data_IF_672083748820
#
_entry.id   IF_672083748820
#
_cell.length_a   1.000
_cell.length_b   1.000
_cell.length_c   1.000
_cell.angle_alpha   90.00
_cell.angle_beta   90.00
_cell.angle_gamma   90.00
#
_symmetry.space_group_name_H-M   'P 1'
#
loop_
_entity.id
_entity.type
_entity.pdbx_description
1 polymer ?
#
# COMPACT_ATOMS: atom_id res chain seq x y z
N UNK A 1 3.32 -2.35 8.22
CA UNK A 1 1.71 -3.03 7.59
C UNK A 1 0.29 -3.26 9.44
N UNK A 2 -0.48 -2.31 8.75
CA UNK A 2 -1.25 -2.00 9.62
C UNK A 2 -2.63 -1.96 8.36
N UNK A 3 -3.70 -2.31 9.21
CA UNK A 3 -5.20 -1.67 8.80
C UNK A 3 -5.27 -0.38 8.48
N UNK A 4 -6.23 -0.04 7.44
CA UNK A 4 -6.53 0.80 6.39
C UNK A 4 -7.11 2.28 7.94
N UNK A 5 -7.90 2.16 8.74
CA UNK A 5 -7.65 3.20 9.29
C UNK A 5 -6.27 4.02 10.11
N UNK A 6 -5.67 3.51 10.57
CA UNK A 6 -4.37 4.07 10.90
C UNK A 6 -3.20 4.48 9.85
N UNK A 7 -3.48 3.48 8.26
CA UNK A 7 -2.51 3.80 7.32
C UNK A 7 -3.03 5.50 6.65
N UNK A 8 -4.48 5.12 6.38
CA UNK A 8 -5.10 6.18 5.50
C UNK A 8 -5.80 7.17 5.49
N UNK A 9 -6.45 7.26 6.97
CA UNK A 9 -7.54 7.89 7.64
C UNK A 9 -7.20 8.16 9.13
N UNK A 10 -6.19 8.04 8.83
CA UNK A 10 -5.21 8.81 10.48
C UNK A 10 -5.76 10.00 10.88
N UNK A 11 -6.80 10.75 12.10
CA UNK A 11 -7.34 11.62 12.25
C UNK A 11 -6.70 12.40 13.79
N UNK A 12 -6.38 13.49 13.59
CA UNK A 12 -5.80 13.88 14.77
C UNK A 12 -6.05 15.63 14.84
N UNK A 13 -6.72 15.96 15.99
CA UNK A 13 -7.08 17.61 15.69
C UNK A 13 -6.70 18.20 15.27
N UNK A 14 -6.43 19.45 14.48
CA UNK A 14 -5.44 20.68 13.89
C UNK A 14 -4.26 19.84 13.52
N UNK A 15 -4.38 18.82 13.07
CA UNK A 15 -3.04 18.27 11.78
C UNK A 15 -4.11 17.62 10.74
N UNK A 16 -3.68 17.87 9.35
CA UNK A 16 -3.79 17.43 8.55
C UNK A 16 -3.63 16.03 7.74
N UNK A 17 -3.49 14.86 8.41
CA UNK A 17 -2.90 13.43 7.90
C UNK A 17 -3.77 12.49 6.86
N UNK A 18 -4.82 12.67 6.80
CA UNK A 18 -5.55 11.26 6.08
C UNK A 18 -5.20 11.65 4.60
N UNK A 19 -4.77 10.39 4.15
CA UNK A 19 -4.82 10.58 3.14
C UNK A 19 -5.94 10.47 2.23
N UNK A 20 -7.18 9.96 2.40
CA UNK A 20 -8.28 9.71 2.22
C UNK A 20 -9.08 11.36 2.04
N UNK A 21 -8.80 11.61 3.25
CA UNK A 21 -9.48 13.23 2.99
C UNK A 21 -9.03 14.10 1.94
N UNK A 22 -7.50 14.11 1.91
CA UNK A 22 -6.66 15.10 0.81
C UNK A 22 -7.26 14.27 -0.40
N UNK A 23 -7.60 13.18 -0.86
CA UNK A 23 -8.61 12.58 -2.01
C UNK A 23 -9.62 13.08 -2.21
N UNK A 24 -10.56 13.19 -1.20
CA UNK A 24 -11.79 13.30 -1.19
C UNK A 24 -11.92 15.38 -1.34
N UNK A 25 -10.41 15.61 -1.17
CA UNK A 25 -10.57 17.45 -1.30
C UNK A 25 -10.46 17.46 -2.60
N UNK A 26 -9.81 16.54 -2.98
CA UNK A 26 -9.67 16.48 -4.98
C UNK A 26 -10.73 16.06 -5.71
N UNK A 27 -11.56 15.98 -5.25
CA UNK A 27 -13.07 15.15 -5.66
C UNK A 27 -12.99 13.67 -5.81
N UNK A 28 -12.22 12.82 -5.39
CA UNK A 28 -12.09 11.07 -5.60
C UNK A 28 -12.89 10.88 -4.52
N UNK A 29 -13.63 9.66 -4.58
CA UNK A 29 -14.51 8.55 -3.53
C UNK A 29 -13.29 7.98 -3.91
N UNK A 30 -13.51 7.28 -2.28
CA UNK A 30 -11.63 6.73 -1.90
C UNK A 30 -12.78 5.81 -1.31
N UNK A 31 -12.02 4.58 -0.89
CA UNK A 31 -12.07 3.23 -0.43
C UNK A 31 -11.07 2.63 -0.17
N UNK A 32 -10.71 2.95 1.88
CA UNK A 32 -9.65 1.74 1.62
C UNK A 32 -10.23 0.48 2.06
N UNK A 33 -8.97 -0.83 1.91
CA UNK A 33 -9.55 -2.46 2.29
C UNK A 33 -8.53 -2.72 3.34
N UNK A 34 -9.22 -3.12 4.62
CA UNK A 34 -8.35 -4.25 5.17
C UNK A 34 -8.71 -5.66 4.24
N UNK A 35 -7.26 -5.81 4.70
CA UNK A 35 -7.13 -7.40 4.30
C UNK A 35 -7.76 -8.71 5.00
N UNK A 36 -7.57 -10.02 4.84
CA UNK A 36 -7.94 -10.66 5.95
C UNK A 36 -6.93 -10.95 7.15
N UNK A 37 -7.59 -10.52 8.09
CA UNK A 37 -6.62 -10.33 9.09
C UNK A 37 -6.01 -9.23 10.22
N UNK A 38 -6.53 -8.17 9.06
CA UNK A 38 -6.45 -6.68 9.38
C UNK A 38 -7.88 -6.34 9.82
N UNK A 39 -7.63 -5.19 10.67
CA UNK A 39 -8.76 -4.69 10.92
C UNK A 39 -10.02 -5.61 11.43
N UNK A 40 -11.59 -5.44 10.67
CA UNK A 40 -12.80 -5.96 11.01
C UNK A 40 -12.56 -7.28 10.34
N UNK A 41 -11.69 -7.25 9.28
CA UNK A 41 -11.87 -8.17 8.07
C UNK A 41 -11.08 -9.51 8.80
N UNK A 42 -11.97 -10.74 8.85
CA UNK A 42 -11.61 -11.93 9.86
C UNK A 42 -10.93 -12.71 8.96
N UNK A 43 -9.41 -13.44 10.05
CA UNK A 43 -8.71 -14.42 9.08
C UNK A 43 -9.75 -15.90 8.20
N UNK A 44 -9.24 -16.28 7.17
CA UNK A 44 -9.91 -17.65 7.04
C UNK A 44 -9.62 -19.07 7.56
N UNK A 45 -10.14 -19.75 7.43
CA UNK A 45 -9.50 -20.66 8.33
C UNK A 45 -8.46 -21.07 8.99
N UNK A 46 -7.48 -21.39 7.85
CA UNK A 46 -5.52 -21.51 7.96
C UNK A 46 -5.15 -20.26 8.60
N UNK A 47 -5.99 -19.42 9.34
CA UNK A 47 -5.03 -18.52 9.96
C UNK A 47 -3.82 -17.58 9.35
N UNK A 48 -3.82 -17.67 8.14
CA UNK A 48 -2.77 -17.39 7.43
C UNK A 48 -3.09 -16.20 5.96
N UNK A 49 -2.46 -15.06 5.92
CA UNK A 49 -2.42 -14.18 4.53
C UNK A 49 -1.42 -15.21 3.82
N UNK A 50 -1.96 -15.19 2.69
CA UNK A 50 -0.68 -15.12 1.81
C UNK A 50 -0.93 -14.17 0.15
N UNK A 51 0.45 -13.76 -0.46
CA UNK A 51 0.33 -12.95 -1.60
C UNK A 51 -0.52 -13.11 -2.22
N UNK A 52 -1.13 -14.49 -2.86
CA UNK A 52 -2.29 -14.55 -3.66
C UNK A 52 -3.63 -14.40 -3.38
N UNK A 53 -3.21 -14.84 -2.46
CA UNK A 53 -5.06 -14.44 -1.73
C UNK A 53 -5.43 -13.43 -1.54
N UNK A 54 -4.52 -12.48 -1.04
CA UNK A 54 -4.44 -10.99 -0.63
C UNK A 54 -5.02 -10.09 -1.89
N UNK A 55 -3.67 -10.66 -2.93
CA UNK A 55 -4.31 -10.20 -4.02
C UNK A 55 -5.94 -10.28 -4.89
N UNK A 56 -6.20 -11.78 -4.65
CA UNK A 56 -7.62 -12.35 -5.19
C UNK A 56 -8.73 -11.16 -4.65
N UNK A 57 -8.49 -10.96 -3.01
CA UNK A 57 -9.35 -10.00 -2.43
C UNK A 57 -9.12 -8.85 -2.27
N UNK A 58 -8.16 -7.90 -2.74
CA UNK A 58 -7.85 -6.87 -3.25
C UNK A 58 -8.92 -6.48 -5.03
N UNK A 59 -8.40 -7.92 -5.76
CA UNK A 59 -9.62 -7.56 -7.02
C UNK A 59 -11.15 -7.88 -6.93
N UNK A 60 -11.65 -8.65 -5.87
CA UNK A 60 -12.76 -9.03 -5.38
C UNK A 60 -13.56 -7.84 -4.75
N UNK A 61 -12.90 -6.87 -3.83
CA UNK A 61 -12.80 -5.48 -3.05
C UNK A 61 -13.65 -4.54 -4.65
N UNK A 62 -12.19 -4.08 -5.22
CA UNK A 62 -11.99 -3.27 -6.25
C UNK A 62 -13.25 -4.04 -7.61
N UNK A 63 -13.62 -4.79 -7.80
CA UNK A 63 -14.93 -5.20 -8.73
C UNK A 63 -16.12 -4.86 -8.14
N UNK A 64 -16.27 -5.14 -6.83
CA UNK A 64 -17.44 -4.78 -5.85
C UNK A 64 -17.43 -3.23 -6.06
N UNK A 65 -16.78 -2.38 -5.27
CA UNK A 65 -16.19 -1.01 -5.77
C UNK A 65 -17.00 -0.37 -7.03
N UNK A 66 -16.86 -1.12 -8.21
CA UNK A 66 -16.52 -0.81 -9.12
C UNK A 66 -18.42 -0.38 -9.67
N UNK A 67 -18.87 -2.63 -9.10
CA UNK A 67 -20.30 -2.19 -9.72
C UNK A 67 -21.00 -1.98 -8.49
N UNK A 68 -20.93 -1.12 -7.37
CA UNK A 68 -21.93 -0.43 -6.16
C UNK A 68 -21.82 0.81 -6.40
N UNK A 69 -20.81 1.64 -7.40
CA UNK A 69 -20.96 2.72 -7.90
C UNK A 69 -21.59 2.56 -9.33
N UNK A 70 -21.82 1.97 -9.50
CA UNK A 70 -22.11 1.97 -10.96
C UNK A 70 -21.63 3.40 -12.20
N UNK A 71 -19.73 3.19 -11.87
CA UNK A 71 -19.29 3.90 -12.70
C UNK A 71 -19.20 3.32 -14.29
N UNK A 72 -18.83 3.86 -15.17
CA UNK A 72 -18.34 3.49 -16.22
C UNK A 72 -16.91 3.40 -16.24
N UNK A 73 -16.25 3.97 -15.44
CA UNK A 73 -14.59 4.01 -15.30
C UNK A 73 -14.20 3.12 -14.58
N UNK A 74 -13.28 1.88 -14.52
CA UNK A 74 -12.32 1.47 -13.21
C UNK A 74 -12.02 2.30 -12.35
N UNK A 75 -11.85 1.60 -11.10
CA UNK A 75 -11.23 2.43 -10.10
C UNK A 75 -9.88 2.18 -10.17
N UNK A 76 -8.90 3.96 -10.05
CA UNK A 76 -7.26 3.47 -9.47
C UNK A 76 -7.04 2.76 -7.82
N UNK A 77 -6.16 2.21 -8.43
CA UNK A 77 -5.72 1.40 -7.57
C UNK A 77 -4.23 2.12 -6.81
N UNK A 78 -3.86 2.22 -5.42
CA UNK A 78 -3.04 2.48 -4.73
C UNK A 78 -2.36 1.59 -3.46
N UNK A 79 -1.12 1.19 -3.78
CA UNK A 79 -0.47 -0.15 -2.73
C UNK A 79 0.96 0.87 -1.85
N UNK A 80 0.42 0.67 -0.91
CA UNK A 80 2.04 1.13 0.22
C UNK A 80 2.73 -0.23 0.73
N UNK A 81 3.71 0.02 0.69
CA UNK A 81 4.66 -1.37 1.87
C UNK A 81 4.21 -2.30 0.57
N UNK A 82 3.60 -3.09 1.64
CA UNK A 82 3.18 -4.77 1.42
C UNK A 82 2.07 -4.80 0.49
N UNK A 83 1.58 -3.68 0.85
CA UNK A 83 0.25 -3.07 -0.10
C UNK A 83 0.19 -2.76 -1.71
N UNK A 84 1.97 -2.14 -2.15
CA UNK A 84 2.44 -2.06 -3.25
C UNK A 84 2.69 -3.56 -4.28
N UNK A 85 3.33 -4.61 -3.20
CA UNK A 85 3.60 -5.64 -3.59
C UNK A 85 1.85 -6.53 -4.36
N UNK A 86 1.39 -6.39 -3.64
CA UNK A 86 0.04 -6.97 -3.38
C UNK A 86 -1.10 -6.48 -4.59
N UNK A 87 -0.89 -5.04 -4.67
CA UNK A 87 -1.67 -4.39 -5.81
C UNK A 87 -0.55 -4.18 -7.08
N UNK A 88 0.22 -4.86 -7.10
CA UNK A 88 0.87 -5.44 -8.68
C UNK A 88 0.71 -6.33 -8.90
N UNK A 89 0.56 -7.44 -7.73
CA UNK A 89 0.37 -9.02 -8.33
C UNK A 89 -1.44 -9.16 -8.26
N UNK A 90 -2.16 -8.13 -7.67
CA UNK A 90 -3.29 -8.34 -8.42
C UNK A 90 -3.53 -7.55 -9.61
N UNK A 91 -3.34 -6.83 -10.15
CA UNK A 91 -3.39 -6.15 -11.76
C UNK A 91 -2.95 -7.70 -12.65
N UNK A 92 -1.66 -8.05 -11.99
CA UNK A 92 -1.10 -9.18 -12.71
C UNK A 92 -1.96 -10.22 -12.96
N UNK A 93 -2.68 -10.67 -11.83
CA UNK A 93 -3.43 -11.98 -11.87
C UNK A 93 -5.26 -11.65 -12.60
N UNK A 94 -4.97 -10.25 -12.25
CA UNK A 94 -6.60 -9.97 -12.82
C UNK A 94 -6.51 -8.33 -13.66
N UNK A 95 -6.07 -8.72 -15.21
CA UNK A 95 -6.05 -8.24 -16.26
C UNK A 95 -7.12 -6.89 -16.49
N UNK A 96 -6.88 -5.76 -16.33
CA UNK A 96 -8.06 -4.66 -16.46
C UNK A 96 -8.83 -4.49 -15.29
N UNK A 97 -8.27 -4.90 -14.47
CA UNK A 97 -8.88 -4.63 -13.10
C UNK A 97 -9.52 -3.43 -12.47
N UNK A 98 -8.78 -2.31 -13.36
CA UNK A 98 -8.04 -1.04 -12.72
C UNK A 98 -7.67 -0.12 -13.76
N UNK A 99 -7.93 1.35 -13.63
CA UNK A 99 -7.47 2.86 -14.55
C UNK A 99 -6.19 2.52 -14.54
N UNK A 100 -5.38 2.98 -13.53
CA UNK A 100 -4.39 2.84 -13.00
C UNK A 100 -3.93 1.88 -11.96
N UNK A 101 -2.22 2.61 -11.67
CA UNK A 101 -1.62 1.26 -10.68
C UNK A 101 -1.16 3.10 -9.86
N UNK A 102 -1.12 2.87 -8.57
CA UNK A 102 0.01 3.64 -8.09
C UNK A 102 0.46 2.53 -6.84
N UNK A 103 1.95 2.97 -6.86
CA UNK A 103 2.85 1.83 -6.03
C UNK A 103 3.84 2.73 -5.13
N UNK A 104 3.58 2.77 -3.97
CA UNK A 104 4.73 3.68 -2.88
C UNK A 104 5.49 2.44 -1.67
N UNK A 105 6.55 3.01 -1.49
CA UNK A 105 7.49 1.98 -0.72
C UNK A 105 7.44 1.11 -1.41
N UNK A 106 7.71 0.54 -2.47
CA UNK A 106 7.82 -0.84 -3.21
C UNK A 106 8.96 -1.27 -2.39
N UNK A 107 8.93 -2.01 -1.66
CA UNK A 107 10.01 -3.17 -0.83
C UNK A 107 11.37 -4.28 -1.29
N UNK A 108 10.37 -4.86 -2.35
CA UNK A 108 11.09 -5.89 -3.14
C UNK A 108 12.06 -5.48 -3.70
N UNK A 109 13.63 -6.27 -4.10
CA UNK A 109 14.57 -6.18 -5.50
C UNK A 109 13.60 -7.56 -6.15
N UNK A 110 13.50 -6.95 -7.19
CA UNK A 110 13.04 -8.07 -8.20
C UNK A 110 13.75 -9.02 -9.05
N UNK A 111 15.30 -8.75 -8.39
CA UNK A 111 16.26 -9.86 -9.16
C UNK A 111 16.07 -10.53 -7.74
N UNK A 112 15.84 -10.45 -6.36
CA UNK A 112 15.78 -11.49 -5.39
C UNK A 112 15.16 -12.43 -5.57
N UNK A 113 15.37 -13.86 -5.38
CA UNK A 113 14.68 -15.08 -5.10
C UNK A 113 14.33 -15.12 -3.38
N UNK A 114 13.19 -15.21 -3.03
CA UNK A 114 12.42 -15.80 -1.66
C UNK A 114 12.09 -17.08 -1.80
N UNK A 115 12.92 -17.79 -0.76
CA UNK A 115 12.52 -19.01 -1.10
C UNK A 115 11.24 -19.39 0.49
N UNK A 116 11.09 -20.92 -0.27
CA UNK A 116 9.23 -21.13 0.41
C UNK A 116 9.92 -21.06 1.65
N UNK A 117 8.54 -21.07 2.70
CA UNK A 117 8.37 -21.58 4.18
C UNK A 117 8.69 -23.15 4.20
N UNK A 118 9.02 -23.23 5.54
CA UNK A 118 9.50 -24.26 6.19
C UNK A 118 7.58 -25.00 6.36
N UNK A 119 7.88 -25.94 5.55
CA UNK A 119 6.63 -26.76 6.33
C UNK A 119 6.23 -27.48 7.69
N UNK A 120 4.57 -27.42 7.63
CA UNK A 120 4.25 -27.40 8.82
C UNK A 120 4.11 -26.45 10.11
N UNK A 121 4.77 -25.35 9.46
CA UNK A 121 4.94 -24.05 10.48
C UNK A 121 3.16 -24.02 11.25
N UNK A 122 3.00 -22.96 11.95
CA UNK A 122 1.42 -22.90 11.82
C UNK A 122 1.47 -21.52 12.51
N UNK A 123 0.90 -20.47 12.37
CA UNK A 123 0.37 -19.00 12.77
C UNK A 123 0.38 -18.68 14.07
N UNK A 124 1.33 -17.91 14.12
CA UNK A 124 2.36 -17.72 15.57
C UNK A 124 1.03 -16.79 16.98
N UNK A 125 -0.06 -15.79 15.82
CA UNK A 125 -0.75 -14.91 16.75
C UNK A 125 -0.01 -13.75 17.76
N UNK A 126 1.08 -13.74 17.11
CA UNK A 126 1.49 -12.58 18.10
C UNK A 126 0.85 -11.24 18.39
N UNK A 127 1.01 -10.88 19.63
CA UNK A 127 0.56 -9.31 20.04
C UNK A 127 1.26 -8.26 19.20
N UNK A 128 0.63 -7.30 18.61
CA UNK A 128 1.39 -6.42 18.19
C UNK A 128 2.07 -5.56 19.22
N UNK A 129 2.84 -4.54 18.78
CA UNK A 129 3.60 -3.51 19.63
C UNK A 129 3.46 -2.09 19.34
N UNK A 130 3.92 -1.50 20.18
CA UNK A 130 3.64 0.06 20.04
C UNK A 130 4.99 0.47 19.62
N UNK A 131 6.29 0.11 19.67
CA UNK A 131 7.35 0.43 18.59
C UNK A 131 7.27 -0.81 17.44
N UNK A 132 6.41 -1.79 17.06
CA UNK A 132 6.44 -1.99 15.50
C UNK A 132 5.63 -1.07 14.73
N UNK A 133 4.36 -0.58 15.64
CA UNK A 133 3.77 0.55 15.32
C UNK A 133 4.60 2.17 14.84
N UNK A 134 5.10 2.36 15.72
CA UNK A 134 5.94 3.11 15.30
C UNK A 134 7.22 3.17 14.30
N UNK A 135 7.63 1.94 13.95
CA UNK A 135 8.75 1.84 13.20
C UNK A 135 8.59 2.41 11.76
N UNK A 136 7.55 2.54 11.30
CA UNK A 136 7.41 3.42 10.15
C UNK A 136 7.59 4.55 9.82
N UNK A 137 7.66 5.39 10.98
CA UNK A 137 8.23 6.81 10.92
C UNK A 137 9.78 6.90 11.20
N UNK A 138 10.43 7.22 9.98
CA UNK A 138 11.77 6.57 10.16
C UNK A 138 12.76 8.16 10.38
N UNK A 139 12.18 8.71 10.29
CA UNK A 139 12.74 10.56 9.60
C UNK A 139 12.54 11.16 11.14
N UNK A 140 13.52 11.45 11.96
CA UNK A 140 13.16 12.88 13.15
C UNK A 140 12.68 13.43 12.42
N UNK A 141 11.47 14.44 13.51
CA UNK A 141 10.93 14.99 13.07
C UNK A 141 9.86 15.25 11.92
N UNK A 142 9.87 14.20 10.84
CA UNK A 142 8.99 14.69 9.05
C UNK A 142 7.28 14.33 10.16
N UNK A 143 7.00 13.92 11.38
CA UNK A 143 5.70 14.07 11.81
C UNK A 143 5.99 14.66 13.22
N UNK A 144 4.41 15.06 13.86
CA UNK A 144 4.74 15.17 15.36
C UNK A 144 4.35 13.79 16.22
N UNK A 145 5.07 14.20 17.28
CA UNK A 145 5.12 13.22 18.27
C UNK A 145 3.45 12.50 18.53
N UNK A 146 2.88 13.53 18.66
CA UNK A 146 1.31 13.67 19.01
C UNK A 146 0.61 12.70 17.82
N UNK A 147 1.15 12.65 16.17
CA UNK A 147 0.38 11.99 15.37
C UNK A 147 1.22 10.57 15.41
N UNK A 148 2.29 10.53 16.19
CA UNK A 148 2.89 9.36 16.13
C UNK A 148 2.10 8.33 17.24
N UNK A 149 1.83 9.16 18.00
CA UNK A 149 1.07 8.39 19.32
C UNK A 149 -0.15 7.97 19.49
N UNK A 150 -1.49 9.16 18.35
CA UNK A 150 -2.11 8.35 17.56
C UNK A 150 -2.55 7.30 16.75
N UNK A 151 -1.55 7.54 15.68
CA UNK A 151 -1.10 6.34 14.96
C UNK A 151 -0.95 4.95 15.43
N UNK A 152 0.33 4.90 16.39
CA UNK A 152 0.22 3.95 17.76
C UNK A 152 -0.98 3.59 18.09
N UNK A 153 -2.19 4.09 19.39
CA UNK A 153 -2.99 4.06 19.47
C UNK A 153 -4.50 3.20 18.63
N UNK A 154 -4.23 3.96 17.20
CA UNK A 154 -4.83 3.67 16.66
C UNK A 154 -4.86 2.44 15.71
N UNK A 155 -3.42 1.82 15.49
CA UNK A 155 -2.97 0.48 15.02
C UNK A 155 -3.24 -0.96 16.00
N UNK A 156 -2.90 -0.41 17.18
CA UNK A 156 -2.82 -1.40 18.03
C UNK A 156 -4.08 -2.08 18.59
N UNK A 157 -5.59 -0.89 18.43
CA UNK A 157 -6.86 -0.58 18.43
C UNK A 157 -7.18 -1.75 17.77
N UNK A 158 -7.13 -1.46 16.38
CA UNK A 158 -7.71 -2.06 14.66
C UNK A 158 -7.03 -3.54 15.00
N UNK A 159 -6.00 -3.43 15.48
CA UNK A 159 -4.90 -4.85 14.96
C UNK A 159 -3.87 -4.70 15.99
N UNK A 160 -4.72 -5.49 17.16
CA UNK A 160 -3.83 -6.00 18.57
C UNK A 160 -3.27 -7.10 18.48
N UNK A 161 -3.51 -8.05 17.56
CA UNK A 161 -3.23 -9.40 17.23
C UNK A 161 -2.43 -9.37 15.62
N UNK A 162 -0.97 -9.68 15.41
CA UNK A 162 -0.24 -9.44 14.31
C UNK A 162 -0.59 -10.66 13.18
N UNK A 163 -0.69 -10.11 12.11
CA UNK A 163 -1.35 -10.73 10.81
C UNK A 163 -0.21 -11.76 10.44
N UNK A 164 -0.63 -13.14 10.69
CA UNK A 164 0.25 -14.33 10.08
C UNK A 164 0.54 -14.03 8.36
N UNK A 165 1.61 -13.77 8.22
CA UNK A 165 1.93 -14.05 6.26
C UNK A 165 2.77 -14.92 6.25
N UNK A 166 2.25 -16.06 4.87
CA UNK A 166 2.96 -16.62 4.71
C UNK A 166 3.00 -16.54 2.97
N UNK A 167 4.00 -18.21 2.73
CA UNK A 167 4.46 -18.28 1.18
C UNK A 167 4.42 -16.87 0.55
N UNK A 168 5.40 -15.87 1.07
CA UNK A 168 5.84 -15.19 0.78
C UNK A 168 6.90 -15.29 -0.83
N UNK A 169 6.96 -16.14 -0.88
CA UNK A 169 7.80 -17.09 -2.41
C UNK A 169 6.72 -16.73 -3.48
N UNK A 170 5.32 -16.54 -2.94
CA UNK A 170 4.50 -16.50 -4.29
C UNK A 170 5.11 -14.97 -5.20
N UNK A 171 5.82 -13.91 -4.55
CA UNK A 171 6.09 -12.96 -4.77
C UNK A 171 6.91 -12.91 -6.07
N UNK A 172 7.13 -14.43 -6.00
CA UNK A 172 8.31 -14.54 -7.30
C UNK A 172 8.03 -14.65 -8.66
N UNK A 173 6.61 -14.57 -8.44
CA UNK A 173 5.35 -14.21 -9.56
C UNK A 173 5.68 -13.16 -10.11
N UNK A 174 5.75 -11.94 -9.60
CA UNK A 174 5.58 -10.61 -9.76
C UNK A 174 6.81 -10.20 -10.98
N UNK A 175 6.21 -9.83 -11.89
CA UNK A 175 6.73 -9.64 -13.29
C UNK A 175 6.24 -8.18 -13.83
N UNK A 176 6.96 -7.12 -13.28
CA UNK A 176 6.56 -5.64 -13.76
C UNK A 176 6.28 -5.57 -15.43
N UNK A 177 7.28 -6.32 -16.26
CA UNK A 177 6.77 -6.20 -17.94
C UNK A 177 5.09 -6.54 -18.10
N UNK A 178 4.21 -7.49 -17.08
CA UNK A 178 3.07 -7.52 -17.28
C UNK A 178 1.88 -6.37 -16.48
N UNK A 179 2.26 -5.59 -15.93
CA UNK A 179 1.72 -3.98 -15.90
C UNK A 179 1.42 -3.54 -17.13
N UNK A 180 0.36 -3.40 -17.61
CA UNK A 180 -0.49 -2.75 -18.96
C UNK A 180 -1.07 -1.54 -18.72
N UNK A 181 -1.16 -0.98 -17.40
CA UNK A 181 -2.08 0.11 -16.95
C UNK A 181 -1.27 1.29 -16.87
N UNK A 182 -1.70 2.63 -16.56
CA UNK A 182 -0.79 3.74 -16.41
C UNK A 182 -0.58 3.55 -15.14
N UNK A 183 1.09 3.60 -14.57
CA UNK A 183 1.44 3.02 -13.60
C UNK A 183 2.32 4.79 -12.64
N UNK A 184 2.14 4.81 -11.58
CA UNK A 184 2.94 5.56 -10.88
C UNK A 184 3.99 4.63 -10.24
N UNK A 185 4.74 5.50 -10.08
CA UNK A 185 6.18 4.74 -8.93
C UNK A 185 6.32 5.80 -8.07
N UNK A 186 5.89 5.64 -6.79
CA UNK A 186 6.34 7.28 -5.42
C UNK A 186 7.25 6.22 -4.83
N UNK A 187 8.19 7.30 -4.47
CA UNK A 187 9.48 6.71 -3.59
C UNK A 187 9.70 7.77 -2.37
N UNK A 188 10.32 7.86 -0.74
CA UNK A 188 10.65 8.69 -0.05
C UNK A 188 12.19 8.92 -0.49
N UNK A 189 12.53 10.19 -0.31
CA UNK A 189 14.03 10.41 -0.65
C UNK A 189 15.02 9.57 0.32
N UNK A 190 14.51 9.38 1.43
CA UNK A 190 14.58 8.28 2.74
C UNK A 190 14.42 7.48 2.84
N UNK A 191 13.51 6.78 2.16
CA UNK A 191 12.85 5.82 2.76
C UNK A 191 13.79 4.02 2.43
N UNK A 192 14.57 3.82 3.90
CA UNK A 192 15.80 2.25 4.05
C UNK A 192 14.85 1.41 3.43
N UNK A 193 13.67 1.09 3.84
CA UNK A 193 13.00 0.21 3.62
C UNK A 193 12.36 -0.46 1.95
N UNK A 194 12.39 0.97 1.25
CA UNK A 194 12.01 0.52 -0.23
C UNK A 194 12.95 1.46 -0.78
N UNK A 195 14.20 1.26 -0.89
CA UNK A 195 15.33 2.24 -1.56
C UNK A 195 15.20 2.38 -2.94
N UNK A 196 15.75 3.52 -3.18
CA UNK A 196 15.40 4.10 -5.22
C UNK A 196 16.10 3.10 -5.65
N UNK A 197 16.98 2.40 -5.25
CA UNK A 197 17.19 1.33 -6.61
C UNK A 197 16.19 0.46 -6.70
N UNK A 198 15.73 -0.38 -5.73
CA UNK A 198 14.33 -0.85 -5.90
C UNK A 198 13.30 -0.56 -7.29
N UNK A 199 12.87 0.84 -6.48
CA UNK A 199 11.83 2.00 -7.15
C UNK A 199 12.60 1.88 -8.22
N UNK A 200 13.97 2.22 -8.98
CA UNK A 200 14.23 2.63 -10.42
C UNK A 200 14.63 1.10 -11.12
N UNK A 201 14.55 -0.20 -10.72
CA UNK A 201 14.69 -1.55 -11.38
C UNK A 201 13.41 -1.78 -11.45
N UNK A 202 12.16 -1.39 -10.57
CA UNK A 202 10.46 -1.36 -10.56
C UNK A 202 10.46 -0.80 -12.13
N UNK A 203 10.18 0.43 -11.70
CA UNK A 203 10.55 1.71 -12.77
C UNK A 203 10.56 1.23 -14.32
N UNK A 204 11.81 0.30 -14.75
CA UNK A 204 12.67 0.32 -16.07
C UNK A 204 11.72 -0.77 -16.31
N UNK A 205 11.12 -1.69 -15.17
CA UNK A 205 10.84 -3.42 -16.21
C UNK A 205 8.73 -2.88 -16.23
N UNK A 206 8.39 -1.76 -15.74
CA UNK A 206 7.00 -1.61 -16.16
C UNK A 206 6.70 -1.57 -17.87
N UNK A 207 5.92 -2.76 -17.52
CA UNK A 207 5.40 -2.70 -19.50
C UNK A 207 4.63 -1.46 -19.80
N UNK A 208 3.86 -1.02 -19.37
CA UNK A 208 3.43 0.11 -19.86
C UNK A 208 4.16 1.60 -20.26
N UNK A 209 4.11 2.12 -21.07
CA UNK A 209 4.44 3.52 -21.39
C UNK A 209 3.97 4.35 -20.86
N UNK A 210 3.15 4.42 -20.90
CA UNK A 210 2.23 5.38 -19.86
C UNK A 210 2.88 5.11 -17.69
N UNK A 211 3.47 5.94 -17.61
CA UNK A 211 4.24 5.15 -16.27
C UNK A 211 5.22 6.91 -16.24
N UNK A 212 5.26 6.95 -15.02
CA UNK A 212 5.94 8.16 -14.26
C UNK A 212 6.47 7.71 -12.58
N UNK A 213 8.00 8.35 -12.60
CA UNK A 213 8.03 8.38 -11.54
C UNK A 213 8.87 9.50 -10.16
N UNK A 214 8.07 9.33 -9.37
CA UNK A 214 8.35 10.73 -8.15
C UNK A 214 9.16 10.27 -6.59
N UNK A 215 10.54 11.01 -6.89
CA UNK A 215 10.74 11.16 -5.64
C UNK A 215 9.86 12.13 -4.75
N UNK A 216 9.91 11.81 -3.26
CA UNK A 216 9.08 12.57 -2.24
C UNK A 216 10.43 13.57 -1.53
N UNK A 217 11.02 14.88 -1.82
CA UNK A 217 11.79 15.19 -1.56
C UNK A 217 11.81 15.11 0.39
N UNK A 218 12.51 15.14 1.11
CA UNK A 218 11.89 15.07 2.91
C UNK A 218 11.20 13.95 3.14
N UNK A 219 11.14 13.04 2.80
CA UNK A 219 9.95 11.85 2.85
C UNK A 219 10.78 10.53 3.00
N UNK A 220 10.24 9.95 4.14
CA UNK A 220 10.32 8.32 4.16
C UNK A 220 9.34 6.99 3.96
N UNK A 221 9.06 6.06 4.49
CA UNK A 221 8.41 5.25 4.04
C UNK A 221 6.80 5.61 4.19
N UNK A 222 6.84 6.27 5.14
CA UNK A 222 5.04 6.61 5.58
C UNK A 222 5.04 8.35 5.16
N UNK A 223 5.57 8.91 4.10
CA UNK A 223 5.63 10.19 3.77
C UNK A 223 4.50 10.92 3.06
N UNK A 224 3.44 10.21 2.94
CA UNK A 224 2.06 10.81 2.73
C UNK A 224 1.45 11.02 4.00
N UNK A 225 1.67 10.73 5.23
CA UNK A 225 1.79 10.72 6.60
C UNK A 225 2.58 11.90 7.36
N UNK A 226 3.71 12.61 6.79
CA UNK A 226 4.81 13.33 7.28
C UNK A 226 4.76 14.69 6.65
N UNK A 227 5.82 15.26 7.01
CA UNK A 227 5.54 16.75 6.75
C UNK A 227 5.62 17.22 4.91
N UNK A 228 6.23 16.15 3.89
CA UNK A 228 5.59 16.38 2.26
C UNK A 228 4.26 15.74 2.12
N UNK A 229 3.68 15.28 2.90
CA UNK A 229 2.43 15.03 2.50
C UNK A 229 1.76 15.86 1.29
N UNK A 230 1.41 17.31 1.49
CA UNK A 230 1.08 18.06 0.62
C UNK A 230 1.31 17.70 -0.97
N UNK A 231 3.03 17.69 -1.11
CA UNK A 231 3.68 17.24 -2.13
C UNK A 231 3.31 15.94 -2.57
N UNK A 232 3.50 14.93 -1.88
CA UNK A 232 3.30 13.17 -1.80
C UNK A 232 1.49 13.38 -2.54
N UNK A 233 0.13 14.04 -1.71
CA UNK A 233 -1.26 14.60 -2.74
C UNK A 233 -1.27 15.04 -3.98
N UNK A 234 -0.28 16.00 -4.37
CA UNK A 234 -0.38 16.95 -5.27
C UNK A 234 0.07 16.23 -6.56
N UNK A 235 1.91 15.27 -6.24
CA UNK A 235 1.70 14.25 -7.37
C UNK A 235 0.96 13.61 -7.64
N UNK A 236 0.45 12.44 -6.89
CA UNK A 236 -0.60 11.36 -6.87
C UNK A 236 -1.85 12.22 -7.84
N UNK A 237 -2.74 13.03 -7.25
CA UNK A 237 -3.76 13.86 -7.93
C UNK A 237 -3.58 13.91 -8.91
N UNK A 238 -2.19 14.68 -9.70
CA UNK A 238 -1.82 15.10 -11.21
C UNK A 238 -1.49 13.50 -11.98
N UNK A 239 -0.96 12.92 -11.35
CA UNK A 239 -1.17 11.16 -12.04
C UNK A 239 -2.33 10.69 -12.36
N UNK A 240 -3.14 10.61 -11.39
CA UNK A 240 -4.64 10.34 -11.50
C UNK A 240 -5.81 10.86 -12.58
N UNK A 241 -5.29 12.41 -12.55
CA UNK A 241 -6.06 13.48 -13.24
C UNK A 241 -5.32 12.80 -14.99
N UNK A 242 -4.67 13.15 -15.52
CA UNK A 242 -3.27 12.11 -16.25
C UNK A 242 -4.19 11.14 -16.80
N UNK A 243 -3.82 9.76 -15.96
CA UNK A 243 -4.44 8.70 -16.42
C UNK A 243 -5.49 8.54 -16.99
N UNK A 244 -6.67 9.85 -16.61
CA UNK A 244 -8.02 9.47 -16.99
C UNK A 244 -8.49 10.11 -18.05
N UNK A 245 -7.51 10.08 -19.35
CA UNK A 245 -7.34 10.56 -20.66
C UNK A 245 -7.38 9.65 -21.32
#
# INVERSE_FOLDING_TARGET
>A
TWSALPDFDLQVPGEDLSLMDGLVEAGYAVYAVDLRGYGETPRDTTGWLTPNRAADDVAIAVEWIANHQRWERKPHLFGWSMGSTISQLSVQRHPGLVSSLTLFGYWRDDDEVILPDEPGIKPQRLTNTAEAAASDFITPGSISQRAIDAYVEAALASDPVKTDVRSTDQYNALDASMISVPTLVIAGEFDPIAPAEYQAKLFGRIGTGHKQYVSVPGGDHAAFLETPRAYFIKELVSFLESSAL
#
